data_IF_520368141230
#
_entry.id   IF_520368141230
#
_cell.length_a   1.000
_cell.length_b   1.000
_cell.length_c   1.000
_cell.angle_alpha   90.00
_cell.angle_beta   90.00
_cell.angle_gamma   90.00
#
_symmetry.space_group_name_H-M   'P 1'
#
loop_
_entity.id
_entity.type
_entity.pdbx_description
1 polymer ?
#
# COMPACT_ATOMS: atom_id res chain seq x y z
N UNK A 1 8.54 0.80 -15.50
CA UNK A 1 8.44 1.81 -15.15
C UNK A 1 9.04 1.95 -13.27
N UNK A 2 9.04 2.52 -12.73
CA UNK A 2 9.64 2.71 -11.35
C UNK A 2 8.87 1.95 -10.17
N UNK A 3 9.24 0.78 -9.56
CA UNK A 3 8.73 0.22 -8.37
C UNK A 3 8.10 1.36 -7.34
N UNK A 4 6.69 1.65 -7.03
CA UNK A 4 6.50 2.59 -5.88
C UNK A 4 5.21 2.00 -5.15
N UNK A 5 6.00 1.54 -3.91
CA UNK A 5 5.27 0.71 -2.43
C UNK A 5 5.25 1.97 -1.95
N UNK A 6 3.68 2.26 -1.84
CA UNK A 6 2.99 2.84 -1.03
C UNK A 6 2.84 2.76 0.65
N UNK A 7 3.22 3.00 1.56
CA UNK A 7 2.65 2.48 2.71
C UNK A 7 2.02 3.51 3.69
N UNK A 8 0.67 2.96 4.10
CA UNK A 8 -0.32 3.78 4.47
C UNK A 8 -0.26 3.31 6.40
N UNK A 9 0.09 4.01 7.57
CA UNK A 9 0.21 3.49 8.69
C UNK A 9 -1.17 3.95 9.36
N UNK A 10 -2.05 3.59 10.29
CA UNK A 10 -2.91 4.05 11.18
C UNK A 10 -2.35 4.26 12.71
N UNK A 11 -2.50 4.58 13.65
CA UNK A 11 -2.44 4.82 14.88
C UNK A 11 -2.64 3.48 15.55
N UNK A 12 -3.14 2.49 15.52
CA UNK A 12 -3.46 1.61 15.83
C UNK A 12 -2.15 0.12 15.26
N UNK A 13 -1.62 0.46 14.61
CA UNK A 13 -0.74 -0.21 14.27
C UNK A 13 -1.50 -1.33 12.56
N UNK A 14 -2.30 -1.16 12.58
CA UNK A 14 -2.39 -1.40 10.98
C UNK A 14 -1.77 -0.57 10.03
N UNK A 15 -0.87 -1.60 9.45
CA UNK A 15 -0.65 -0.94 7.94
C UNK A 15 -1.63 -1.15 6.52
N UNK A 16 -1.46 -0.59 5.38
CA UNK A 16 -1.84 -1.01 4.38
C UNK A 16 -0.84 -0.52 3.00
N UNK A 17 -0.38 -1.29 2.27
CA UNK A 17 0.65 -1.56 1.41
C UNK A 17 -0.09 -1.31 -0.31
N UNK A 18 0.23 -0.54 -1.12
CA UNK A 18 -0.53 -0.71 -2.72
C UNK A 18 1.00 -0.15 -3.20
N UNK A 19 1.08 -1.19 -4.78
CA UNK A 19 1.95 -1.27 -5.39
C UNK A 19 1.28 -0.55 -6.45
N UNK A 20 2.28 0.14 -7.38
CA UNK A 20 2.28 0.93 -8.71
C UNK A 20 1.96 -0.61 -9.33
N UNK A 21 1.14 0.17 -10.17
CA UNK A 21 0.80 -1.03 -11.80
C UNK A 21 0.95 -0.95 -13.24
N UNK A 22 2.08 0.42 -13.20
CA UNK A 22 2.21 0.95 -14.77
C UNK A 22 1.11 1.81 -15.07
N UNK A 23 -0.03 2.21 -14.77
CA UNK A 23 -0.94 2.68 -14.85
C UNK A 23 -0.75 4.05 -13.96
N UNK A 24 -1.46 5.05 -14.85
CA UNK A 24 -1.74 6.72 -13.92
C UNK A 24 -2.64 6.79 -12.93
N UNK A 25 -3.04 6.85 -11.56
CA UNK A 25 -3.51 7.15 -10.90
C UNK A 25 -4.16 5.36 -10.52
N UNK A 26 -2.83 4.36 -9.97
CA UNK A 26 -3.25 3.07 -9.91
C UNK A 26 -3.78 3.03 -8.16
N UNK A 27 -3.27 4.40 -7.31
CA UNK A 27 -4.37 4.33 -6.05
C UNK A 27 -5.89 4.33 -6.62
N UNK A 28 -6.21 5.66 -6.81
CA UNK A 28 -7.64 6.25 -7.16
C UNK A 28 -8.20 5.35 -7.65
N UNK A 29 -7.91 4.32 -8.93
CA UNK A 29 -8.30 3.14 -9.74
C UNK A 29 -8.44 2.11 -8.89
N UNK A 30 -7.87 1.84 -8.25
CA UNK A 30 -7.84 0.32 -7.05
C UNK A 30 -9.22 1.11 -5.70
N UNK A 31 -9.26 2.23 -4.95
CA UNK A 31 -10.13 2.43 -4.82
C UNK A 31 -11.51 3.22 -5.27
N UNK A 32 -11.53 3.37 -6.50
CA UNK A 32 -12.75 4.04 -6.91
C UNK A 32 -13.67 2.79 -7.15
N UNK A 33 -13.63 1.31 -6.92
CA UNK A 33 -14.63 0.30 -6.45
C UNK A 33 -14.96 0.63 -5.16
N UNK A 34 -16.00 -0.20 -4.90
CA UNK A 34 -16.57 -0.68 -3.79
C UNK A 34 -15.69 -1.80 -2.66
N UNK A 35 -14.94 -1.28 -1.57
CA UNK A 35 -14.37 -2.26 -1.20
C UNK A 35 -14.51 -1.61 0.07
N UNK A 36 -14.01 -3.00 1.17
CA UNK A 36 -14.33 -2.31 2.15
C UNK A 36 -12.58 -1.94 3.33
N UNK A 37 -12.15 -0.95 2.30
CA UNK A 37 -11.05 -0.17 2.47
C UNK A 37 -11.29 0.65 3.73
N UNK A 38 -10.31 1.13 4.87
CA UNK A 38 -10.20 1.83 5.80
C UNK A 38 -10.12 3.27 5.34
N UNK A 39 -11.01 3.92 5.79
CA UNK A 39 -10.75 5.45 5.71
C UNK A 39 -9.69 6.55 6.33
N UNK A 40 -9.16 7.19 5.60
CA UNK A 40 -8.36 7.74 6.72
C UNK A 40 -8.58 8.81 7.81
N UNK A 41 -7.92 8.33 8.98
CA UNK A 41 -8.65 9.02 10.46
C UNK A 41 -7.40 10.05 11.05
N UNK A 42 -7.45 10.66 11.98
CA UNK A 42 -6.65 11.66 12.17
C UNK A 42 -5.45 10.63 12.88
N UNK A 43 -4.14 11.30 12.03
CA UNK A 43 -2.70 10.63 12.40
C UNK A 43 -2.08 9.34 11.34
N UNK A 44 -2.98 8.95 10.73
CA UNK A 44 -2.67 8.12 10.00
C UNK A 44 -1.71 8.77 8.47
N UNK A 45 -0.95 8.33 8.45
CA UNK A 45 0.64 8.77 7.28
C UNK A 45 0.96 8.33 6.58
N UNK A 46 1.10 8.54 5.22
CA UNK A 46 1.46 7.58 3.74
C UNK A 46 2.80 8.06 3.48
N UNK A 47 3.68 7.19 3.16
CA UNK A 47 5.04 7.41 2.31
C UNK A 47 5.11 6.48 1.74
N UNK A 48 6.06 6.71 0.75
CA UNK A 48 7.16 5.89 -0.12
C UNK A 48 7.84 4.70 0.89
N UNK A 49 7.52 3.72 0.75
CA UNK A 49 8.76 2.52 1.65
C UNK A 49 9.81 2.21 0.36
N UNK A 50 10.75 2.74 0.65
CA UNK A 50 12.30 2.57 -0.36
C UNK A 50 12.39 1.14 -0.25
N UNK A 51 12.76 0.60 -1.54
CA UNK A 51 13.34 -0.53 -2.13
C UNK A 51 14.23 -1.29 -1.38
N UNK A 52 14.68 -1.78 -0.82
CA UNK A 52 15.59 -2.18 0.02
C UNK A 52 16.16 -3.08 -0.42
N UNK A 53 15.74 -3.61 -1.48
CA UNK A 53 16.04 -4.97 -2.51
C UNK A 53 16.49 -6.49 -1.58
N UNK A 54 15.29 -6.23 -0.55
CA UNK A 54 15.24 -8.00 -0.04
C UNK A 54 14.00 -8.40 -0.78
N UNK A 55 13.82 -9.70 -0.26
CA UNK A 55 12.85 -10.53 -0.82
C UNK A 55 11.92 -10.38 -0.18
N UNK A 56 12.00 -10.24 1.14
CA UNK A 56 10.33 -9.71 1.39
C UNK A 56 9.77 -8.42 0.77
N UNK A 57 10.81 -6.96 0.43
CA UNK A 57 9.65 -6.18 -0.05
C UNK A 57 9.45 -6.37 -1.74
N UNK A 58 10.10 -7.49 -1.95
CA UNK A 58 9.84 -7.64 -3.11
C UNK A 58 8.11 -8.40 -3.70
N UNK A 59 8.15 -9.32 -2.43
CA UNK A 59 7.33 -10.14 -2.27
C UNK A 59 5.70 -9.43 -1.77
N UNK A 60 6.31 -8.74 -0.90
CA UNK A 60 5.15 -7.17 -0.65
C UNK A 60 4.57 -6.81 -1.95
N UNK A 61 5.67 -6.13 -2.64
CA UNK A 61 5.66 -5.12 -3.62
C UNK A 61 4.55 -5.97 -4.99
N UNK A 62 5.04 -7.28 -5.29
CA UNK A 62 3.95 -8.20 -6.10
C UNK A 62 2.77 -8.43 -5.53
N UNK A 63 2.60 -8.46 -4.47
CA UNK A 63 1.26 -8.95 -4.02
C UNK A 63 0.56 -7.26 -3.63
N UNK A 64 1.21 -6.51 -3.53
CA UNK A 64 0.65 -4.85 -3.79
C UNK A 64 0.14 -4.00 -4.85
N UNK A 65 0.77 -4.63 -5.92
CA UNK A 65 0.59 -4.55 -7.11
C UNK A 65 -0.19 -5.19 -7.56
N UNK A 66 -0.93 -5.97 -7.18
CA UNK A 66 -2.21 -6.39 -7.75
C UNK A 66 -3.53 -6.20 -6.92
N UNK A 67 -3.27 -6.08 -5.62
CA UNK A 67 -4.01 -5.63 -4.42
C UNK A 67 -4.15 -4.72 -3.46
N UNK A 68 -4.72 -4.09 -2.75
CA UNK A 68 -3.78 -3.32 -1.56
C UNK A 68 -3.84 -4.48 -0.24
N UNK A 69 -2.43 -4.63 -0.02
CA UNK A 69 -2.19 -5.84 1.21
C UNK A 69 -2.65 -4.92 2.51
N UNK A 70 -3.05 -5.22 3.68
CA UNK A 70 -3.47 -4.87 4.97
C UNK A 70 -2.61 -6.11 5.56
N UNK A 71 -1.94 -5.06 6.99
CA UNK A 71 -1.46 -6.08 8.07
C UNK A 71 -1.29 -5.60 9.16
N UNK A 72 -1.92 -6.46 10.17
CA UNK A 72 -1.77 -5.77 11.91
C UNK A 72 -0.70 -5.98 12.31
N UNK A 73 -0.30 -4.94 13.14
CA UNK A 73 1.12 -5.42 13.96
C UNK A 73 -0.02 -6.16 15.11
N UNK A 74 -0.34 -7.19 15.53
CA UNK A 74 -0.36 -7.20 17.02
C UNK A 74 0.03 -7.17 17.96
#
# INVERSE_FOLDING_TARGET
EPERLLETRWPGGRKMYVGSDGTVNYMLRKFMRPSKLPYFEPGVTTRLLPNDGSKGWRDLYTRARVKPVITNTQ
#
